data_IF_125374196329
#
_entry.id   IF_125374196329
#
_cell.length_a   1.000
_cell.length_b   1.000
_cell.length_c   1.000
_cell.angle_alpha   90.00
_cell.angle_beta   90.00
_cell.angle_gamma   90.00
#
_symmetry.space_group_name_H-M   'P 1'
#
loop_
_entity.id
_entity.type
_entity.pdbx_description
1 polymer ?
#
# COMPACT_ATOMS: atom_id res chain seq x y z
N UNK A 1 10.84 9.19 -5.64
CA UNK A 1 9.49 9.38 -4.81
C UNK A 1 9.43 9.01 -3.29
N UNK A 2 10.28 8.29 -2.81
CA UNK A 2 10.71 7.91 -1.67
C UNK A 2 11.19 9.32 -0.36
N UNK A 3 12.02 9.74 -1.30
CA UNK A 3 12.31 11.15 -0.60
C UNK A 3 11.54 12.18 -0.45
N UNK A 4 10.43 12.24 -1.46
CA UNK A 4 9.53 13.39 -1.72
C UNK A 4 8.57 12.84 -0.57
N UNK A 5 8.07 11.51 -0.03
CA UNK A 5 7.43 11.33 0.71
C UNK A 5 7.52 11.34 2.62
N UNK A 6 8.99 11.03 2.20
CA UNK A 6 9.39 11.43 3.66
C UNK A 6 9.60 12.58 4.12
N UNK A 7 10.09 13.98 3.11
CA UNK A 7 9.53 15.00 3.57
C UNK A 7 8.26 15.56 3.47
N UNK A 8 7.26 14.70 3.40
CA UNK A 8 5.55 15.00 3.22
C UNK A 8 4.90 14.24 4.45
N UNK A 9 5.55 13.75 5.02
CA UNK A 9 4.73 12.43 6.00
C UNK A 9 5.48 12.53 7.43
N UNK A 10 4.75 12.68 8.61
CA UNK A 10 5.75 12.46 9.69
C UNK A 10 6.66 11.33 9.81
N UNK A 11 8.03 11.39 10.77
CA UNK A 11 9.16 10.35 10.16
C UNK A 11 8.47 9.85 11.61
N UNK A 12 9.16 8.28 11.41
CA UNK A 12 8.87 7.87 13.01
C UNK A 12 9.62 7.55 13.81
N UNK A 13 9.33 7.70 15.05
CA UNK A 13 10.04 7.56 16.08
C UNK A 13 10.28 6.99 17.30
N UNK A 14 11.16 7.00 18.52
CA UNK A 14 10.78 6.16 19.22
C UNK A 14 9.33 6.02 19.90
N UNK A 15 9.01 7.10 20.18
CA UNK A 15 7.59 7.25 20.87
C UNK A 15 6.27 7.09 20.01
N UNK A 16 6.46 7.36 18.61
CA UNK A 16 5.71 7.00 17.75
C UNK A 16 6.15 6.04 16.15
N UNK A 17 6.24 4.81 16.39
CA UNK A 17 6.63 3.88 15.64
C UNK A 17 6.07 3.78 14.44
N UNK A 18 6.68 3.46 13.50
CA UNK A 18 6.34 2.75 12.37
C UNK A 18 5.74 1.17 12.25
N UNK A 19 4.43 0.99 12.01
CA UNK A 19 4.26 -0.42 11.70
C UNK A 19 4.22 -0.56 10.62
N UNK A 20 4.81 -2.17 10.05
CA UNK A 20 5.58 -2.65 8.79
C UNK A 20 4.80 -4.26 8.98
N UNK A 21 3.60 -4.62 7.74
CA UNK A 21 3.08 -5.97 8.13
C UNK A 21 3.06 -6.69 6.69
N UNK A 22 4.60 -7.63 6.72
CA UNK A 22 4.85 -7.96 4.83
C UNK A 22 4.45 -9.87 5.03
N UNK A 23 4.25 -10.25 3.91
CA UNK A 23 4.52 -11.43 3.71
C UNK A 23 6.03 -12.24 4.05
N UNK A 24 6.52 -13.49 4.47
CA UNK A 24 7.68 -14.08 4.34
C UNK A 24 8.95 -14.27 3.61
N UNK A 25 8.83 -12.76 2.78
CA UNK A 25 9.87 -12.34 2.31
C UNK A 25 11.46 -12.34 3.21
N UNK A 26 12.69 -12.76 2.65
CA UNK A 26 13.40 -12.39 3.59
C UNK A 26 14.20 -11.07 3.27
N UNK A 27 13.72 -10.39 2.45
CA UNK A 27 14.53 -8.85 1.65
C UNK A 27 14.54 -7.84 2.28
N UNK A 28 12.59 -7.67 2.95
CA UNK A 28 12.33 -6.87 4.26
C UNK A 28 12.90 -6.74 5.66
N UNK A 29 13.38 -7.77 5.99
CA UNK A 29 14.01 -8.37 7.45
C UNK A 29 15.64 -7.69 7.10
N UNK A 30 16.54 -7.44 5.90
CA UNK A 30 17.83 -6.80 6.10
C UNK A 30 17.39 -5.24 5.94
N UNK A 31 16.35 -5.34 4.71
CA UNK A 31 16.50 -3.77 4.09
C UNK A 31 15.81 -2.63 4.90
N UNK A 32 14.99 -3.12 5.86
CA UNK A 32 14.33 -2.09 6.42
C UNK A 32 15.27 -1.20 7.30
N UNK A 33 16.09 -2.17 8.53
CA UNK A 33 16.86 -0.83 8.62
C UNK A 33 18.17 -0.23 8.43
N UNK A 34 18.37 -0.45 7.03
CA UNK A 34 19.12 0.70 6.02
C UNK A 34 18.41 2.25 6.07
N UNK A 35 16.77 1.92 6.24
CA UNK A 35 15.52 3.08 6.73
C UNK A 35 14.95 3.36 7.87
N UNK A 36 15.27 2.38 8.60
CA UNK A 36 14.66 2.71 9.71
C UNK A 36 15.53 2.38 11.05
N UNK A 37 15.75 3.29 11.92
CA UNK A 37 16.37 2.71 13.13
C UNK A 37 15.55 1.39 14.02
N UNK A 38 15.78 0.77 14.91
CA UNK A 38 15.17 -0.43 14.97
C UNK A 38 14.27 -0.33 15.66
N UNK A 39 14.61 0.96 16.83
CA UNK A 39 13.60 1.64 18.05
C UNK A 39 12.49 2.26 17.25
N UNK A 40 12.40 2.79 16.22
CA UNK A 40 11.27 3.43 15.28
C UNK A 40 10.73 3.16 14.45
N UNK A 41 10.56 1.18 14.83
CA UNK A 41 9.89 0.41 13.86
C UNK A 41 9.15 -1.09 14.65
N UNK A 42 8.41 -1.28 14.51
CA UNK A 42 7.45 -2.52 14.91
C UNK A 42 7.04 -3.22 13.55
N UNK A 43 7.87 -4.40 13.17
CA UNK A 43 8.07 -5.20 12.12
C UNK A 43 7.17 -6.71 12.66
N UNK A 44 6.06 -6.97 11.47
CA UNK A 44 6.09 -8.29 11.59
C UNK A 44 6.06 -9.21 10.36
N UNK A 45 5.82 -10.56 10.48
CA UNK A 45 6.06 -10.96 8.73
C UNK A 45 4.31 -12.16 8.95
N UNK A 46 3.84 -12.30 7.73
CA UNK A 46 2.68 -13.42 8.12
C UNK A 46 2.90 -14.73 7.26
N UNK A 47 3.70 -15.47 7.43
CA UNK A 47 4.18 -16.56 6.72
C UNK A 47 2.67 -17.60 6.38
N UNK A 48 2.73 -17.81 5.29
CA UNK A 48 1.49 -19.14 4.66
C UNK A 48 2.19 -20.25 4.83
N UNK A 49 2.00 -21.40 5.36
CA UNK A 49 2.35 -22.49 5.21
C UNK A 49 1.31 -23.37 4.54
N UNK A 50 2.04 -24.10 3.42
CA UNK A 50 1.26 -24.92 2.31
C UNK A 50 1.42 -26.25 2.44
N UNK A 51 0.37 -26.75 2.15
CA UNK A 51 0.91 -28.17 1.74
C UNK A 51 -0.18 -28.77 0.86
N UNK A 52 0.02 -29.59 -0.07
CA UNK A 52 -0.69 -29.69 -1.65
C UNK A 52 -1.21 -28.67 -2.03
N UNK A 53 -0.76 -27.49 -2.30
CA UNK A 53 -1.34 -26.26 -2.63
C UNK A 53 -2.20 -25.59 -2.25
N UNK A 54 -2.58 -26.39 -0.76
CA UNK A 54 -3.33 -25.38 0.44
C UNK A 54 -2.79 -24.35 1.55
N UNK A 55 -3.54 -23.57 1.76
CA UNK A 55 -2.99 -22.98 3.32
C UNK A 55 -3.24 -23.58 4.36
N UNK A 56 -2.46 -24.05 4.93
CA UNK A 56 -3.10 -24.94 6.13
C UNK A 56 -3.30 -24.51 7.61
N UNK A 57 -1.84 -23.19 7.25
CA UNK A 57 -1.15 -22.80 8.86
C UNK A 57 -0.66 -21.24 8.40
N UNK A 58 -1.23 -20.10 9.20
CA UNK A 58 -0.59 -18.82 8.77
C UNK A 58 0.69 -18.76 10.23
N UNK A 59 1.58 -18.44 10.29
CA UNK A 59 2.71 -18.18 10.95
C UNK A 59 3.24 -16.53 11.22
N UNK A 60 2.51 -16.36 12.34
CA UNK A 60 3.10 -14.43 12.67
C UNK A 60 4.36 -14.43 13.63
N UNK A 61 4.84 -14.06 12.99
CA UNK A 61 6.84 -13.56 12.78
C UNK A 61 7.02 -12.35 13.61
N UNK A 62 7.35 -11.94 14.52
CA UNK A 62 7.78 -10.54 14.87
C UNK A 62 9.52 -10.42 14.76
N UNK A 63 9.64 -9.58 14.05
CA UNK A 63 11.28 -9.35 13.67
C UNK A 63 11.83 -8.52 13.93
N UNK A 64 11.46 -7.13 14.19
CA UNK A 64 11.65 -5.72 14.89
C UNK A 64 10.43 -5.58 15.87
N UNK A 65 11.13 -4.69 17.22
CA UNK A 65 10.20 -3.99 18.00
C UNK A 65 8.74 -5.29 18.66
N UNK A 66 7.98 -4.60 18.64
CA UNK A 66 6.95 -5.46 19.52
C UNK A 66 5.54 -5.11 19.09
N UNK A 67 5.37 -5.63 17.60
CA UNK A 67 4.08 -4.98 16.93
C UNK A 67 3.15 -6.32 18.03
N UNK A 68 1.72 -5.20 17.45
CA UNK A 68 0.55 -6.02 18.07
C UNK A 68 0.26 -7.52 16.85
N UNK A 69 0.20 -8.61 17.56
CA UNK A 69 -0.07 -9.87 16.83
C UNK A 69 -0.74 -10.16 16.19
N UNK A 70 -1.64 -9.44 16.57
CA UNK A 70 -3.56 -9.58 16.13
C UNK A 70 -3.40 -8.79 14.54
N UNK A 71 -2.32 -7.52 14.50
CA UNK A 71 -2.38 -6.36 13.10
C UNK A 71 -1.75 -7.28 12.05
N UNK A 72 -0.80 -8.25 12.75
CA UNK A 72 0.10 -9.17 11.47
C UNK A 72 -1.02 -9.88 10.17
N UNK A 73 -1.60 -9.38 9.56
CA UNK A 73 -1.79 -9.94 7.84
C UNK A 73 -1.57 -9.42 7.13
N UNK A 74 -2.31 -9.85 5.86
CA UNK A 74 -1.92 -9.32 4.74
C UNK A 74 -2.69 -9.76 3.91
N UNK A 75 -3.85 -10.11 4.55
CA UNK A 75 -5.32 -10.18 3.62
C UNK A 75 -5.59 -8.90 2.71
N UNK A 76 -5.72 -7.36 2.92
CA UNK A 76 -5.74 -6.07 2.54
C UNK A 76 -4.69 -6.04 1.54
N UNK A 77 -3.87 -6.04 1.39
CA UNK A 77 -3.25 -5.82 0.45
C UNK A 77 -2.84 -7.19 -0.60
N UNK A 78 -2.81 -8.29 -0.31
CA UNK A 78 -3.26 -9.43 -0.92
C UNK A 78 -4.27 -9.16 -1.96
N UNK A 79 -5.16 -8.94 -1.17
CA UNK A 79 -6.61 -8.40 -1.98
C UNK A 79 -6.69 -7.23 -2.98
N UNK A 80 -5.87 -6.14 -2.71
CA UNK A 80 -5.78 -4.85 -3.27
C UNK A 80 -4.87 -5.20 -4.53
N UNK A 81 -3.82 -6.21 -4.44
CA UNK A 81 -3.00 -6.44 -5.75
C UNK A 81 -3.60 -7.36 -6.44
N UNK A 82 -4.98 -8.19 -6.21
CA UNK A 82 -6.08 -8.80 -6.65
C UNK A 82 -6.50 -8.13 -7.75
N UNK A 83 -7.09 -6.82 -7.05
CA UNK A 83 -7.85 -5.29 -7.86
C UNK A 83 -6.56 -5.19 -8.56
N UNK A 84 -5.80 -4.60 -8.85
CA UNK A 84 -4.67 -3.77 -8.94
C UNK A 84 -4.72 -5.11 -10.63
N UNK A 85 -4.32 -6.18 -10.69
CA UNK A 85 -4.45 -7.07 -11.78
C UNK A 85 -5.40 -6.98 -12.28
N UNK A 86 -6.75 -7.32 -12.03
CA UNK A 86 -8.01 -6.98 -12.51
C UNK A 86 -8.34 -5.56 -13.31
N UNK A 87 -8.05 -4.76 -12.65
CA UNK A 87 -8.39 -3.46 -13.58
C UNK A 87 -7.19 -3.02 -14.42
N UNK A 88 -5.85 -3.80 -13.95
CA UNK A 88 -4.81 -3.05 -14.54
C UNK A 88 -4.02 -4.38 -15.18
N UNK A 89 -4.54 -3.99 -16.93
CA UNK A 89 -4.06 -4.86 -17.73
C UNK A 89 -2.28 -4.80 -18.04
N UNK A 90 -1.74 -3.94 -17.26
CA UNK A 90 -0.35 -3.24 -17.70
C UNK A 90 0.71 -4.69 -16.48
N UNK A 91 -0.04 -4.94 -15.49
CA UNK A 91 0.22 -5.82 -13.97
C UNK A 91 0.37 -7.17 -14.37
N UNK A 92 -0.06 -7.63 -15.57
CA UNK A 92 -1.00 -9.01 -15.86
C UNK A 92 0.74 -9.50 -16.52
N UNK A 93 0.82 -10.75 -16.10
CA UNK A 93 1.88 -11.50 -16.89
C UNK A 93 1.13 -11.74 -18.49
N UNK A 94 2.42 -11.85 -19.43
CA UNK A 94 2.40 -12.39 -20.64
C UNK A 94 1.23 -11.66 -21.70
N UNK A 95 0.93 -10.24 -21.00
CA UNK A 95 0.08 -9.26 -21.97
C UNK A 95 0.31 -8.59 -22.99
N UNK A 96 -0.11 -7.87 -23.42
CA UNK A 96 0.35 -7.05 -24.81
C UNK A 96 0.37 -5.47 -24.39
N UNK A 97 -0.82 -5.54 -23.47
CA UNK A 97 -0.54 -3.99 -22.38
C UNK A 97 0.75 -3.78 -21.49
N UNK A 98 1.59 -4.53 -21.48
CA UNK A 98 3.24 -4.03 -21.00
C UNK A 98 3.36 -2.32 -21.30
N UNK A 99 4.03 -1.88 -20.22
CA UNK A 99 4.50 -0.76 -20.17
C UNK A 99 5.86 -0.48 -20.82
N UNK A 100 6.59 0.06 -22.11
CA UNK A 100 7.65 -0.09 -22.45
C UNK A 100 8.30 0.82 -21.47
N UNK A 101 8.04 1.76 -20.77
CA UNK A 101 8.84 2.97 -19.93
C UNK A 101 8.21 2.43 -18.50
N UNK A 102 9.21 2.63 -17.33
CA UNK A 102 8.37 2.64 -15.80
C UNK A 102 7.37 3.89 -15.36
N UNK A 103 8.11 4.88 -16.24
CA UNK A 103 7.29 5.79 -15.73
C UNK A 103 5.57 5.99 -16.11
N UNK A 104 5.53 5.28 -17.38
CA UNK A 104 4.24 4.92 -17.64
C UNK A 104 3.35 3.84 -17.25
N UNK A 105 3.85 2.90 -16.76
CA UNK A 105 3.93 2.34 -15.66
C UNK A 105 3.11 2.85 -14.22
N UNK A 106 4.07 4.19 -13.23
CA UNK A 106 3.54 4.43 -12.29
C UNK A 106 2.90 5.69 -12.90
N UNK A 107 2.49 6.04 -13.90
CA UNK A 107 1.00 7.32 -14.04
C UNK A 107 0.03 6.63 -14.12
N UNK A 108 0.49 4.88 -14.42
CA UNK A 108 -0.88 4.49 -14.81
C UNK A 108 -1.71 4.08 -14.04
N UNK A 109 -0.87 3.47 -12.51
CA UNK A 109 -0.73 3.40 -11.03
C UNK A 109 -1.34 4.36 -10.71
N UNK A 110 -0.89 5.91 -10.43
CA UNK A 110 -1.43 6.56 -10.10
C UNK A 110 -2.55 7.29 -10.37
N UNK A 111 -2.85 7.27 -11.49
CA UNK A 111 -4.48 7.42 -12.17
C UNK A 111 -5.37 6.20 -11.36
N UNK A 112 -5.04 5.07 -11.88
CA UNK A 112 -5.56 4.06 -11.12
C UNK A 112 -6.39 4.53 -9.27
N UNK A 113 -4.59 4.78 -8.64
CA UNK A 113 -5.08 4.67 -6.84
C UNK A 113 -5.85 6.33 -6.95
N UNK A 114 -5.71 7.21 -7.98
CA UNK A 114 -6.95 8.48 -7.74
C UNK A 114 -8.26 7.84 -7.99
N UNK A 115 -8.31 7.24 -9.01
CA UNK A 115 -9.65 6.75 -9.22
C UNK A 115 -10.38 5.66 -7.86
N UNK A 116 -9.61 4.67 -7.14
CA UNK A 116 -9.81 4.57 -6.57
C UNK A 116 -10.43 4.61 -5.32
N UNK A 117 -9.55 5.48 -4.77
CA UNK A 117 -9.58 6.38 -3.84
C UNK A 117 -10.48 7.76 -3.55
N UNK A 118 -10.82 8.37 -4.32
CA UNK A 118 -11.13 9.29 -4.66
C UNK A 118 -12.87 9.24 -5.27
N UNK A 119 -13.19 8.85 -6.41
CA UNK A 119 -14.00 8.85 -7.30
C UNK A 119 -15.01 7.34 -7.29
N UNK A 120 -14.42 5.94 -7.13
CA UNK A 120 -15.03 4.98 -6.77
C UNK A 120 -15.21 4.89 -5.47
N UNK A 121 -16.63 4.53 -5.44
CA UNK A 121 -17.72 4.12 -4.17
C UNK A 121 -17.26 2.97 -4.32
N UNK A 122 -16.59 2.38 -2.66
CA UNK A 122 -16.22 1.29 -2.29
C UNK A 122 -17.21 0.72 -0.76
N UNK A 123 -17.55 1.38 0.08
CA UNK A 123 -18.52 1.05 0.81
C UNK A 123 -19.58 2.53 1.14
N UNK A 124 -20.98 1.99 1.30
CA UNK A 124 -22.06 2.82 1.49
C UNK A 124 -22.25 4.06 0.79
N UNK A 125 -22.02 4.14 -0.17
CA UNK A 125 -21.72 5.96 -0.82
C UNK A 125 -20.35 6.71 -0.51
N UNK A 126 -19.67 5.61 0.03
CA UNK A 126 -18.11 6.14 0.94
C UNK A 126 -16.97 5.77 -0.34
N UNK A 127 -16.02 6.82 -0.68
CA UNK A 127 -14.88 6.40 -1.20
C UNK A 127 -13.74 5.92 -0.03
N UNK A 128 -12.28 5.27 -0.22
CA UNK A 128 -10.95 5.82 0.94
C UNK A 128 -11.10 6.88 1.00
N UNK A 129 -10.99 7.59 0.35
CA UNK A 129 -10.72 8.97 1.12
C UNK A 129 -11.43 9.96 2.03
N UNK A 130 -13.08 9.27 1.61
CA UNK A 130 -13.82 9.84 2.70
C UNK A 130 -13.77 9.27 3.66
N UNK A 131 -13.40 8.06 3.87
CA UNK A 131 -13.48 7.22 5.24
C UNK A 131 -12.01 7.82 5.90
N UNK A 132 -11.34 8.59 5.39
CA UNK A 132 -9.94 9.01 5.94
C UNK A 132 -10.00 10.52 6.20
N UNK A 133 -11.21 10.80 5.77
CA UNK A 133 -11.43 12.18 5.99
C UNK A 133 -10.84 13.54 5.46
N UNK A 134 -10.27 12.87 4.04
CA UNK A 134 -9.13 13.67 2.79
C UNK A 134 -10.19 14.43 2.08
N UNK A 135 -11.38 13.85 1.93
CA UNK A 135 -12.87 14.57 0.99
C UNK A 135 -14.09 14.21 1.90
N UNK A 136 -15.14 15.17 1.78
CA UNK A 136 -16.43 15.32 2.29
C UNK A 136 -17.44 14.08 1.23
N UNK A 137 -17.18 14.19 -0.11
CA UNK A 137 -17.52 13.87 -1.21
C UNK A 137 -16.71 12.86 -2.04
N UNK A 138 -17.41 12.08 -2.59
CA UNK A 138 -17.00 11.06 -3.85
C UNK A 138 -16.81 12.33 -5.28
N UNK A 139 -15.20 12.01 -5.80
CA UNK A 139 -15.00 13.11 -6.40
C UNK A 139 -15.66 12.25 -8.17
N UNK A 140 -15.52 13.49 -8.90
CA UNK A 140 -15.86 13.54 -10.55
C UNK A 140 -14.48 12.97 -11.48
N UNK A 141 -14.85 12.64 -12.91
CA UNK A 141 -13.72 13.08 -13.21
C UNK A 141 -13.28 13.84 -13.59
N UNK A 142 -14.35 14.98 -13.80
CA UNK A 142 -13.99 16.74 -13.79
C UNK A 142 -13.50 16.84 -12.79
N UNK A 143 -13.55 16.96 -11.37
CA UNK A 143 -12.90 17.36 -10.23
C UNK A 143 -11.42 16.74 -10.20
N UNK A 144 -11.16 15.45 -10.62
CA UNK A 144 -9.89 15.22 -10.61
C UNK A 144 -8.70 15.93 -12.07
N UNK A 145 -9.59 16.36 -12.97
CA UNK A 145 -8.65 16.98 -13.77
C UNK A 145 -8.70 18.06 -13.69
N UNK A 146 -9.74 19.17 -12.65
CA UNK A 146 -9.15 20.50 -13.07
C UNK A 146 -9.51 21.14 -11.63
N UNK A 147 -9.05 20.48 -10.35
CA UNK A 147 -8.97 20.90 -9.06
C UNK A 147 -7.81 21.45 -8.93
N UNK A 148 -7.58 22.24 -8.34
CA UNK A 148 -6.48 23.35 -8.51
C UNK A 148 -5.72 22.63 -6.96
N UNK A 149 -4.41 22.85 -7.59
CA UNK A 149 -3.34 21.99 -6.46
C UNK A 149 -3.04 23.53 -5.88
N UNK A 150 -3.27 24.00 -4.88
CA UNK A 150 -2.45 24.85 -4.09
C UNK A 150 -1.41 24.20 -3.64
N UNK A 151 -0.30 24.40 -4.66
CA UNK A 151 0.95 23.87 -4.20
C UNK A 151 1.45 24.56 -3.02
N UNK A 152 1.69 24.69 -1.88
CA UNK A 152 2.18 25.20 -0.64
C UNK A 152 3.11 25.70 -1.08
N UNK A 153 3.71 26.61 -1.37
CA UNK A 153 5.15 27.71 -1.60
C UNK A 153 6.08 26.68 -0.39
#
# INVERSE_FOLDING_TARGET
>A
MIEKLSERTEQPSPLAKIEVFTDGNDDYTYVLPDYYADTCIDYGQLVKIREKGRVVRKEKRTIYGNPDHDDIETTDIENYNGILRERIGRLVRKTKCFSKRRWRLECSLQVFQSYWNFINEFKRRKSPAMLEGLTDHLWTWHEFLYYPLTIPN
#
